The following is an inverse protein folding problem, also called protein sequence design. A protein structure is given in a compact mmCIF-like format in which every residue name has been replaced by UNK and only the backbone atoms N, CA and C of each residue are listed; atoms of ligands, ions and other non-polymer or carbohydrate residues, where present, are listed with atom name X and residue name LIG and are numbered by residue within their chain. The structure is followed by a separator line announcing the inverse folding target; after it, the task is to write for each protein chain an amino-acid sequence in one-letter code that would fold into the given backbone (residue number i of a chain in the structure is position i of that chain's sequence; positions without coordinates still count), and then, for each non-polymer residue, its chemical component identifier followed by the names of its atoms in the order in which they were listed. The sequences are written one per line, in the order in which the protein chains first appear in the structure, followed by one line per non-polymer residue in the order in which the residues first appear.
data_IF_756558446044
#
_entry.id   IF_756558446044
#
_cell.length_a   1.000
_cell.length_b   1.000
_cell.length_c   1.000
_cell.angle_alpha   90.00
_cell.angle_beta   90.00
_cell.angle_gamma   90.00
#
_symmetry.space_group_name_H-M   'P 1'
#
loop_
_entity.id
_entity.type
_entity.pdbx_description
1 polymer ?
#
# COMPACT_ATOMS: atom_id res chain seq x y z
N UNK A 1 -13.81 -62.70 -22.92
CA UNK A 1 -12.94 -61.66 -22.04
C UNK A 1 -12.79 -60.99 -22.16
N UNK A 2 -13.20 -59.33 -22.62
CA UNK A 2 -12.81 -57.91 -22.80
C UNK A 2 -13.22 -56.96 -22.29
N UNK A 3 -12.92 -57.38 -20.69
CA UNK A 3 -13.22 -56.02 -19.99
C UNK A 3 -12.19 -55.52 -18.95
N UNK A 4 -11.98 -54.40 -18.74
CA UNK A 4 -11.31 -53.58 -18.19
C UNK A 4 -9.99 -53.32 -18.42
N UNK A 5 -9.16 -52.42 -19.49
CA UNK A 5 -7.53 -52.19 -19.78
C UNK A 5 -8.09 -50.39 -19.88
N UNK A 6 -9.50 -50.15 -20.07
CA UNK A 6 -9.03 -48.60 -21.17
C UNK A 6 -9.29 -47.53 -19.90
N UNK A 7 -9.41 -47.59 -18.49
CA UNK A 7 -9.69 -46.74 -17.34
C UNK A 7 -8.16 -46.76 -16.89
N UNK A 8 -7.73 -47.85 -16.64
CA UNK A 8 -6.20 -47.43 -15.82
C UNK A 8 -5.22 -47.04 -16.45
N UNK A 9 -5.36 -46.57 -17.56
CA UNK A 9 -4.34 -45.72 -18.11
C UNK A 9 -4.94 -44.11 -18.42
N UNK A 10 -6.29 -44.06 -18.15
CA UNK A 10 -6.97 -42.55 -17.20
C UNK A 10 -6.47 -42.22 -16.18
N UNK A 11 -6.37 -43.24 -14.94
CA UNK A 11 -6.32 -42.98 -13.89
C UNK A 11 -4.57 -42.85 -13.67
N UNK A 12 -4.05 -43.60 -14.36
CA UNK A 12 -2.46 -43.37 -14.23
C UNK A 12 -1.95 -41.95 -14.90
N UNK A 13 -2.19 -41.49 -16.29
CA UNK A 13 -2.26 -39.86 -16.51
C UNK A 13 -2.86 -39.08 -15.60
N UNK A 14 -4.22 -39.33 -15.10
CA UNK A 14 -4.96 -38.25 -14.08
C UNK A 14 -3.98 -38.19 -13.04
N UNK A 15 -2.91 -39.25 -12.53
CA UNK A 15 -1.89 -39.08 -10.92
C UNK A 15 -1.06 -38.00 -11.34
N UNK A 16 -0.59 -38.65 -12.81
CA UNK A 16 0.75 -37.86 -13.21
C UNK A 16 0.44 -36.43 -13.19
N UNK A 17 -1.03 -35.73 -14.37
CA UNK A 17 -1.31 -34.55 -13.99
C UNK A 17 -1.61 -34.09 -12.69
N UNK A 18 -2.01 -34.58 -11.96
CA UNK A 18 -1.85 -33.95 -10.25
C UNK A 18 -0.72 -34.41 -9.94
N UNK A 19 -0.18 -35.10 -9.93
CA UNK A 19 1.48 -34.95 -9.30
C UNK A 19 2.35 -34.08 -9.76
N UNK A 20 2.04 -33.86 -11.13
CA UNK A 20 3.07 -32.69 -11.74
C UNK A 20 2.66 -31.09 -11.41
N UNK A 21 1.20 -31.32 -11.55
CA UNK A 21 0.57 -29.87 -10.82
C UNK A 21 0.79 -29.45 -9.48
N UNK A 22 0.63 -30.32 -8.67
CA UNK A 22 1.05 -30.11 -6.77
C UNK A 22 2.37 -29.85 -6.88
N UNK A 23 3.31 -30.57 -7.53
CA UNK A 23 4.45 -30.18 -7.70
C UNK A 23 5.20 -28.63 -7.86
N UNK A 24 4.77 -28.42 -9.14
CA UNK A 24 4.72 -26.78 -9.67
C UNK A 24 4.56 -26.43 -8.22
N UNK A 25 2.78 -26.43 -7.96
CA UNK A 25 2.21 -25.35 -7.05
C UNK A 25 3.12 -25.34 -5.74
N UNK A 26 3.84 -26.33 -5.41
CA UNK A 26 4.70 -26.19 -4.56
C UNK A 26 5.33 -25.26 -4.35
N UNK A 27 6.54 -26.14 -5.63
CA UNK A 27 7.45 -25.29 -5.75
C UNK A 27 7.66 -23.54 -5.91
N UNK A 28 6.42 -22.86 -6.27
CA UNK A 28 6.42 -21.73 -6.32
C UNK A 28 5.65 -21.36 -5.45
N UNK A 29 4.78 -22.08 -4.08
CA UNK A 29 5.02 -21.19 -3.11
C UNK A 29 5.98 -21.43 -2.09
N UNK A 30 6.59 -22.54 -2.01
CA UNK A 30 8.42 -22.07 -1.82
C UNK A 30 8.94 -20.81 -1.72
N UNK A 31 9.14 -20.66 -3.27
CA UNK A 31 9.70 -19.55 -4.04
C UNK A 31 8.69 -17.98 -3.49
N UNK A 32 7.70 -18.45 -2.64
CA UNK A 32 6.96 -16.69 -3.23
C UNK A 32 7.32 -16.74 -1.36
N UNK A 33 7.48 -17.65 -0.57
CA UNK A 33 7.70 -17.50 0.93
C UNK A 33 8.56 -16.92 0.89
N UNK A 34 9.66 -17.23 0.31
CA UNK A 34 10.96 -16.76 0.27
C UNK A 34 11.32 -15.36 -0.60
N UNK A 35 10.64 -14.70 -1.21
CA UNK A 35 10.28 -13.66 -1.70
C UNK A 35 9.35 -12.92 -1.79
N UNK A 36 9.08 -12.69 -0.68
CA UNK A 36 7.63 -11.85 -0.48
C UNK A 36 8.23 -10.55 0.24
N UNK A 37 7.79 -9.64 0.12
CA UNK A 37 8.12 -8.24 1.06
C UNK A 37 8.22 -8.25 2.13
N UNK A 38 9.62 -8.15 3.56
CA UNK A 38 9.21 -8.12 4.43
C UNK A 38 8.64 -7.39 5.10
N UNK A 39 8.26 -7.56 6.17
CA UNK A 39 7.45 -6.49 7.22
C UNK A 39 8.79 -5.92 7.51
N UNK A 40 8.77 -4.44 7.58
CA UNK A 40 9.76 -4.02 8.46
C UNK A 40 9.50 -4.17 10.15
N UNK A 41 10.81 -4.49 10.99
CA UNK A 41 10.44 -4.38 12.73
C UNK A 41 10.17 -2.61 12.55
N UNK A 42 10.87 -2.35 12.45
CA UNK A 42 10.42 -0.56 12.57
C UNK A 42 10.54 0.20 11.26
N UNK A 43 9.41 1.51 11.34
CA UNK A 43 9.66 2.16 9.91
C UNK A 43 10.26 3.81 10.97
N UNK A 44 11.24 4.11 10.45
CA UNK A 44 11.97 5.48 10.95
C UNK A 44 12.24 6.79 10.49
N UNK A 45 11.91 7.51 10.94
CA UNK A 45 12.26 8.91 10.55
C UNK A 45 13.99 9.10 10.07
N UNK A 46 14.79 9.75 9.25
CA UNK A 46 15.84 10.21 9.13
C UNK A 46 16.67 10.44 10.77
N UNK A 47 15.83 11.53 11.39
CA UNK A 47 16.00 11.91 12.89
C UNK A 47 15.98 10.83 13.57
N UNK A 48 15.47 9.71 13.65
CA UNK A 48 14.93 8.48 14.13
C UNK A 48 14.02 8.45 14.85
N UNK A 49 13.07 9.44 14.88
CA UNK A 49 11.53 9.05 15.72
C UNK A 49 11.06 7.88 14.87
N UNK A 50 10.39 7.01 15.19
CA UNK A 50 9.84 6.02 15.26
C UNK A 50 8.26 6.18 14.68
N UNK A 51 7.68 5.81 13.57
CA UNK A 51 6.75 5.83 13.00
C UNK A 51 6.07 4.92 13.09
N UNK A 52 6.24 3.48 13.13
CA UNK A 52 5.19 2.18 13.01
C UNK A 52 6.32 1.16 13.27
N UNK A 53 5.65 0.19 14.21
CA UNK A 53 6.42 -0.61 14.61
C UNK A 53 5.53 -2.24 13.67
N UNK A 54 6.25 -3.70 13.61
CA UNK A 54 5.69 -4.34 12.96
C UNK A 54 4.45 -4.58 13.79
N UNK A 55 4.05 -4.80 14.72
CA UNK A 55 3.24 -4.35 15.67
C UNK A 55 1.71 -3.69 14.97
N UNK A 56 1.86 -2.38 14.95
CA UNK A 56 1.14 -1.17 14.45
C UNK A 56 1.04 -2.19 12.76
N UNK A 57 1.49 -2.44 12.30
CA UNK A 57 1.10 -2.52 10.89
C UNK A 57 0.35 -3.96 10.83
N UNK A 58 1.20 -4.89 11.55
CA UNK A 58 0.27 -6.43 11.78
C UNK A 58 -1.36 -5.91 12.48
N UNK A 59 -1.67 -5.09 13.41
CA UNK A 59 -2.68 -4.53 14.01
C UNK A 59 -3.43 -3.98 12.87
N UNK A 60 -2.80 -3.03 12.09
CA UNK A 60 -3.63 -2.47 11.42
C UNK A 60 -4.72 -3.18 10.08
N UNK A 61 -3.46 -4.07 9.87
CA UNK A 61 -4.67 -5.77 9.23
C UNK A 61 -5.44 -6.36 9.72
N UNK A 62 -5.19 -6.35 10.72
CA UNK A 62 -6.51 -6.98 11.66
C UNK A 62 -7.73 -6.36 12.28
N UNK A 63 -7.38 -4.95 12.27
CA UNK A 63 -8.02 -4.12 11.88
C UNK A 63 -8.79 -4.12 10.57
N UNK A 64 -8.40 -3.43 9.26
CA UNK A 64 -9.14 -3.87 8.28
C UNK A 64 -9.82 -4.87 8.18
N UNK A 65 -9.37 -6.09 8.75
CA UNK A 65 -10.07 -7.18 8.67
C UNK A 65 -11.12 -7.52 9.16
N UNK A 66 -11.08 -6.60 10.56
CA UNK A 66 -12.44 -6.60 11.32
C UNK A 66 -13.29 -5.67 10.61
N UNK A 67 -13.37 -4.74 9.49
CA UNK A 67 -14.16 -3.97 9.19
C UNK A 67 -14.67 -4.85 7.97
N UNK A 68 -14.52 -5.64 7.51
CA UNK A 68 -14.70 -6.41 6.07
C UNK A 68 -13.96 -6.12 5.56
N UNK A 69 -12.78 -5.85 5.35
CA UNK A 69 -11.09 -6.06 4.38
C UNK A 69 -11.67 -5.80 3.60
N UNK A 70 -11.40 -6.90 2.17
CA UNK A 70 -12.07 -6.61 0.96
C UNK A 70 -12.79 -6.71 0.17
N UNK A 71 -13.75 -6.75 1.02
CA UNK A 71 -15.52 -6.15 1.27
C UNK A 71 -16.18 -4.88 0.70
N UNK A 72 -14.78 -4.43 1.73
CA UNK A 72 -15.32 -3.04 1.54
C UNK A 72 -14.12 -2.47 0.41
N UNK A 73 -13.33 -2.41 0.37
CA UNK A 73 -12.83 -1.92 -1.05
C UNK A 73 -11.41 -2.86 -1.68
N UNK A 74 -10.75 -2.50 -2.58
CA UNK A 74 -8.97 -3.37 -2.56
C UNK A 74 -8.37 -3.29 -2.22
N UNK A 75 -7.22 -3.92 -2.19
CA UNK A 75 -5.85 -3.69 -1.43
C UNK A 75 -5.07 -4.73 -2.47
N UNK A 76 -3.85 -4.57 -3.12
CA UNK A 76 -3.18 -5.21 -4.15
C UNK A 76 -3.90 -5.27 -5.41
N UNK A 77 -4.72 -4.86 -5.70
CA UNK A 77 -6.12 -5.27 -6.73
C UNK A 77 -7.18 -6.48 -6.23
N UNK A 78 -6.81 -6.90 -5.10
CA UNK A 78 -8.23 -8.00 -4.60
C UNK A 78 -9.17 -7.24 -3.67
N UNK A 79 -10.12 -7.44 -4.31
CA UNK A 79 -11.31 -6.83 -3.41
C UNK A 79 -12.25 -6.47 -4.05
N UNK A 80 -13.21 -5.41 -3.56
CA UNK A 80 -14.66 -4.97 -4.17
C UNK A 80 -14.17 -3.61 -5.01
N UNK A 81 -14.94 -3.06 -5.50
CA UNK A 81 -14.86 -2.29 -6.78
C UNK A 81 -15.60 -0.81 -6.45
N UNK A 82 -16.33 -0.97 -5.65
CA UNK A 82 -17.19 0.34 -4.89
C UNK A 82 -16.26 1.47 -4.67
N UNK A 83 -15.03 1.00 -3.43
CA UNK A 83 -14.26 2.00 -2.60
C UNK A 83 -13.10 2.03 -3.87
N UNK A 84 -11.67 2.47 -3.58
CA UNK A 84 -10.85 2.68 -4.64
C UNK A 84 -9.49 1.30 -4.37
N UNK A 85 -8.88 1.34 -4.52
CA UNK A 85 -7.38 0.20 -3.87
C UNK A 85 -6.77 1.28 -3.42
N UNK A 86 -7.22 1.22 -1.82
CA UNK A 86 -6.04 1.70 -0.64
C UNK A 86 -4.65 1.78 -1.11
N UNK A 87 -4.42 0.60 -1.61
CA UNK A 87 -2.30 0.65 -1.75
C UNK A 87 -2.38 2.19 -2.88
N UNK A 88 -2.85 1.28 -4.01
CA UNK A 88 -2.91 2.47 -5.07
C UNK A 88 -3.55 4.02 -4.78
N UNK A 89 -4.15 4.17 -4.25
CA UNK A 89 -5.04 5.34 -3.71
C UNK A 89 -3.99 6.12 -2.65
N UNK A 90 -3.37 5.79 -1.69
CA UNK A 90 -2.57 5.70 -0.40
C UNK A 90 -1.40 6.22 -1.67
N UNK A 91 -0.84 5.48 -2.34
CA UNK A 91 0.69 5.68 -3.08
C UNK A 91 0.14 7.12 -4.28
N UNK A 92 -0.60 7.62 -4.38
CA UNK A 92 -1.04 8.15 -5.57
C UNK A 92 -1.20 9.74 -4.83
N UNK A 93 -1.61 9.35 -3.81
CA UNK A 93 -1.75 10.94 -2.88
C UNK A 93 -0.34 11.10 -1.99
N UNK A 94 0.13 10.15 -1.33
CA UNK A 94 1.47 10.30 -0.86
C UNK A 94 2.57 11.03 -2.00
N UNK A 95 2.07 10.80 -3.72
CA UNK A 95 3.03 11.07 -4.64
C UNK A 95 2.65 13.08 -4.88
N UNK A 96 1.24 13.14 -5.03
CA UNK A 96 0.82 14.28 -5.11
C UNK A 96 0.83 15.46 -4.03
N UNK A 97 0.96 14.83 -2.58
CA UNK A 97 1.34 15.42 -1.76
C UNK A 97 2.84 15.91 -1.27
N UNK A 98 3.96 14.87 -1.67
CA UNK A 98 5.40 15.53 -2.05
C UNK A 98 5.34 16.65 -3.08
N UNK A 99 4.63 15.94 -4.12
CA UNK A 99 5.09 17.20 -5.23
C UNK A 99 4.60 18.30 -4.69
N UNK A 100 3.37 18.34 -4.23
CA UNK A 100 2.91 20.09 -4.09
C UNK A 100 4.08 20.99 -3.21
N UNK A 101 4.31 19.73 -1.88
CA UNK A 101 5.43 20.29 -0.77
C UNK A 101 6.56 20.75 -1.20
N UNK A 102 7.24 20.26 -2.31
CA UNK A 102 7.95 20.29 -3.00
C UNK A 102 8.02 21.37 -4.38
N UNK A 103 6.98 21.83 -5.24
CA UNK A 103 6.46 23.04 -5.39
C UNK A 103 6.76 23.96 -4.88
N UNK A 104 5.49 24.15 -3.53
CA UNK A 104 5.72 25.27 -2.57
C UNK A 104 7.11 25.77 -2.09
N UNK A 105 8.17 24.51 -1.70
CA UNK A 105 9.22 24.82 -1.01
C UNK A 105 10.31 25.46 -2.45
N UNK A 106 10.26 25.05 -3.33
CA UNK A 106 11.29 25.39 -4.33
C UNK A 106 10.71 26.53 -5.54
N UNK A 107 9.21 26.53 -5.76
CA UNK A 107 9.04 27.17 -6.75
C UNK A 107 7.76 28.28 -6.57
N UNK A 108 7.37 28.29 -5.21
CA UNK A 108 6.47 29.44 -4.34
C UNK A 108 5.20 29.19 -4.98
N UNK A 109 4.64 28.25 -5.48
CA UNK A 109 3.52 27.79 -6.56
C UNK A 109 2.98 26.71 -6.77
N UNK A 110 1.68 26.47 -6.71
CA UNK A 110 0.96 25.18 -6.48
C UNK A 110 2.12 24.17 -8.13
N UNK A 111 1.68 22.57 -7.40
CA UNK A 111 2.37 21.94 -8.44
C UNK A 111 1.65 21.58 -9.69
N UNK A 112 0.58 22.24 -9.55
CA UNK A 112 -0.32 22.30 -10.83
C UNK A 112 -0.03 23.55 -11.99
N UNK A 113 0.25 24.39 -11.07
CA UNK A 113 0.78 25.43 -12.13
C UNK A 113 1.83 25.80 -12.34
N UNK A 114 3.01 24.84 -12.13
CA UNK A 114 4.05 24.74 -12.86
C UNK A 114 4.18 24.53 -14.01
N UNK A 115 5.10 25.11 -15.17
CA UNK A 115 5.85 24.94 -16.25
C UNK A 115 5.60 22.98 -16.42
N UNK A 116 6.11 22.68 -17.71
CA UNK A 116 5.89 21.12 -18.20
C UNK A 116 7.75 20.94 -17.68
N UNK A 117 8.81 21.41 -17.99
CA UNK A 117 9.88 21.51 -17.89
C UNK A 117 9.67 21.23 -15.37
N UNK A 118 9.82 22.30 -15.05
CA UNK A 118 9.44 21.87 -13.46
C UNK A 118 8.43 21.02 -13.12
N UNK A 119 7.94 20.74 -13.43
CA UNK A 119 6.74 19.05 -13.35
C UNK A 119 7.74 17.96 -13.20
N UNK A 120 8.58 18.20 -14.69
CA UNK A 120 9.02 16.72 -15.07
C UNK A 120 10.20 16.65 -14.47
N UNK A 121 10.69 17.52 -13.51
CA UNK A 121 12.36 17.77 -12.80
C UNK A 121 11.71 17.39 -11.43
N UNK A 122 10.61 18.21 -10.94
CA UNK A 122 10.03 17.27 -9.86
C UNK A 122 9.55 15.42 -9.65
N UNK A 123 9.14 15.11 -10.66
CA UNK A 123 8.77 14.01 -10.71
C UNK A 123 10.19 13.01 -10.56
N UNK A 124 10.44 13.55 -11.45
CA UNK A 124 12.14 12.61 -11.94
C UNK A 124 12.80 12.31 -10.25
N UNK A 125 12.73 13.36 -9.65
CA UNK A 125 13.24 13.33 -8.03
C UNK A 125 12.35 12.81 -7.57
N UNK A 126 11.29 12.39 -7.75
CA UNK A 126 10.34 11.87 -7.00
C UNK A 126 10.09 10.15 -6.88
N UNK A 127 10.82 9.74 -8.55
CA UNK A 127 10.32 8.52 -8.87
C UNK A 127 12.06 8.08 -8.15
N UNK A 128 13.02 8.59 -8.24
CA UNK A 128 14.45 8.32 -7.50
C UNK A 128 13.75 8.28 -6.00
N UNK A 129 12.98 9.08 -5.07
CA UNK A 129 12.78 9.55 -3.88
C UNK A 129 12.18 7.77 -3.31
N UNK A 130 11.09 7.05 -4.47
CA UNK A 130 10.19 6.45 -3.65
C UNK A 130 10.56 5.24 -4.32
N UNK A 131 11.31 5.16 -5.15
CA UNK A 131 11.77 3.66 -5.47
C UNK A 131 12.90 3.24 -4.90
N UNK A 132 14.06 4.38 -3.97
CA UNK A 132 15.15 3.78 -3.32
C UNK A 132 14.66 2.83 -2.19
N UNK A 133 15.32 1.87 -2.41
CA UNK A 133 15.27 0.89 -0.75
C UNK A 133 16.11 1.30 0.16
N UNK A 134 15.28 1.74 1.47
CA UNK A 134 15.65 2.16 2.16
C UNK A 134 16.07 1.23 3.76
N UNK A 135 15.34 -0.10 3.28
CA UNK A 135 15.44 -1.33 3.99
C UNK A 135 16.64 -1.91 4.02
N UNK A 136 17.02 -2.10 5.70
CA UNK A 136 18.20 -2.22 6.19
C UNK A 136 17.64 -4.10 6.45
N UNK A 137 18.41 -4.89 5.71
CA UNK A 137 18.04 -6.21 6.25
C UNK A 137 18.66 -6.66 7.46
N UNK A 138 19.73 -6.46 8.18
CA UNK A 138 20.43 -6.42 9.31
C UNK A 138 19.85 -5.99 10.43
N UNK A 139 19.02 -4.90 10.38
CA UNK A 139 18.49 -4.17 11.35
C UNK A 139 16.89 -4.51 11.51
N UNK A 140 16.64 -4.58 10.20
CA UNK A 140 15.08 -4.86 9.64
C UNK A 140 14.48 -3.11 10.05
N UNK A 141 14.88 -2.47 10.22
CA UNK A 141 14.83 -0.81 10.03
C UNK A 141 14.62 -0.44 8.42
N UNK A 142 13.21 0.47 8.66
CA UNK A 142 12.93 1.21 7.26
C UNK A 142 12.92 2.33 7.71
N UNK A 143 13.99 3.21 6.97
CA UNK A 143 14.37 4.44 6.74
C UNK A 143 13.95 5.45 5.98
N UNK A 144 12.86 6.76 6.44
CA UNK A 144 12.33 7.23 5.66
C UNK A 144 12.93 8.82 5.83
N UNK A 145 12.99 9.51 4.60
CA UNK A 145 13.19 11.26 4.96
C UNK A 145 12.10 11.72 5.41
N UNK A 146 12.40 13.08 5.48
CA UNK A 146 11.52 14.05 6.42
C UNK A 146 10.74 14.67 5.09
N UNK A 147 10.38 14.69 3.96
CA UNK A 147 9.28 14.56 3.03
C UNK A 147 8.05 13.47 3.15
N UNK A 148 9.29 12.10 3.31
CA UNK A 148 8.23 10.89 2.99
C UNK A 148 7.55 11.35 4.69
N UNK A 149 7.79 11.23 5.66
CA UNK A 149 7.42 11.21 6.87
C UNK A 149 6.22 12.52 6.90
N UNK A 150 6.34 13.07 6.35
CA UNK A 150 4.91 14.19 6.26
C UNK A 150 4.14 13.83 5.38
N UNK A 151 4.78 13.40 4.23
CA UNK A 151 3.36 12.67 3.45
C UNK A 151 2.84 11.36 3.89
N UNK A 152 3.45 10.54 4.77
CA UNK A 152 3.09 9.60 5.52
C UNK A 152 2.02 9.93 6.49
N UNK A 153 2.55 10.81 7.17
CA UNK A 153 1.28 11.74 8.77
C UNK A 153 0.35 12.24 7.66
N UNK A 154 0.13 12.80 6.72
CA UNK A 154 -0.76 13.91 5.99
C UNK A 154 -1.67 12.34 5.73
N UNK A 155 -0.93 11.52 5.22
CA UNK A 155 -1.98 10.57 4.27
C UNK A 155 -2.89 9.57 5.80
N UNK A 156 -2.15 9.43 6.62
CA UNK A 156 -2.64 8.65 7.66
C UNK A 156 -3.84 9.73 8.53
N UNK A 157 -3.96 10.89 8.42
CA UNK A 157 -5.00 12.05 8.70
C UNK A 157 -6.10 11.77 7.48
N UNK A 158 -5.93 11.57 6.18
CA UNK A 158 -6.50 11.89 4.79
C UNK A 158 -7.38 10.37 5.35
N UNK A 159 -7.01 9.46 5.75
CA UNK A 159 -7.85 8.03 5.36
C UNK A 159 -8.33 7.90 6.90
N UNK A 160 -7.91 8.75 7.70
CA UNK A 160 -8.43 8.55 9.15
C UNK A 160 -9.57 9.37 9.18
N UNK A 161 -9.73 10.60 8.79
CA UNK A 161 -10.93 11.09 8.47
C UNK A 161 -12.04 10.35 7.53
N UNK A 162 -11.66 9.45 6.38
CA UNK A 162 -12.55 8.78 6.01
C UNK A 162 -13.40 7.46 6.52
N UNK A 163 -12.37 6.85 7.77
CA UNK A 163 -13.24 5.86 8.38
C UNK A 163 -13.55 5.86 9.65
N UNK A 164 -13.24 7.19 9.95
CA UNK A 164 -13.88 8.16 11.20
C UNK A 164 -15.63 8.87 11.33
N UNK A 165 -15.65 8.99 12.09
CA UNK A 165 -16.92 10.20 11.84
C UNK A 165 -16.71 11.36 11.07
N UNK A 166 -15.32 12.23 10.86
CA UNK A 166 -14.87 13.39 10.67
C UNK A 166 -16.00 14.38 9.36
N UNK A 167 -16.18 15.25 9.29
CA UNK A 167 -17.22 15.59 8.59
C UNK A 167 -16.00 16.82 7.76
N UNK A 168 -14.96 17.26 8.07
CA UNK A 168 -14.18 17.80 7.16
C UNK A 168 -12.66 17.04 7.15
N UNK A 169 -12.05 17.56 6.30
CA UNK A 169 -10.52 17.26 5.88
C UNK A 169 -9.67 18.46 6.75
N UNK A 170 -8.22 18.02 7.13
CA UNK A 170 -7.35 18.59 7.61
C UNK A 170 -7.34 19.85 6.56
N UNK A 171 -6.91 20.86 6.53
CA UNK A 171 -6.78 21.97 5.76
C UNK A 171 -5.83 21.64 4.63
N UNK A 172 -4.67 21.00 4.94
CA UNK A 172 -3.46 20.69 4.11
C UNK A 172 -3.95 19.48 3.06
N UNK A 173 -5.03 18.42 3.89
CA UNK A 173 -4.96 17.14 3.01
C UNK A 173 -6.14 17.27 2.17
N UNK A 174 -7.25 18.65 2.72
CA UNK A 174 -8.36 18.81 1.50
C UNK A 174 -8.14 19.20 0.04
N UNK A 175 -7.40 19.98 -0.24
CA UNK A 175 -7.02 20.11 -1.70
C UNK A 175 -6.88 18.52 -2.39
N UNK A 176 -6.22 17.26 -1.92
CA UNK A 176 -5.86 16.26 -2.69
C UNK A 176 -7.29 15.57 -2.35
N UNK A 177 -8.60 15.49 -1.71
CA UNK A 177 -9.85 15.08 -1.82
C UNK A 177 -10.16 14.86 -3.16
N UNK A 178 -10.59 14.11 -3.86
CA UNK A 178 -11.40 13.61 -5.07
C UNK A 178 -13.12 14.73 -5.30
N UNK A 179 -12.87 15.53 -6.41
CA UNK A 179 -13.35 16.60 -6.69
C UNK A 179 -13.47 17.19 -5.22
N UNK A 180 -12.61 17.39 -4.24
CA UNK A 180 -13.08 18.33 -3.29
C UNK A 180 -14.28 18.20 -1.97
N UNK A 181 -14.58 17.05 -2.25
CA UNK A 181 -15.94 16.29 -1.65
C UNK A 181 -14.88 16.11 0.08
N UNK A 182 -16.31 16.48 0.83
CA UNK A 182 -15.67 16.21 2.10
C UNK A 182 -15.74 14.47 2.82
N UNK A 183 -15.17 14.21 4.08
CA UNK A 183 -15.25 12.91 4.19
C UNK A 183 -16.26 11.98 4.67
N UNK A 184 -17.62 12.81 4.83
CA UNK A 184 -18.69 12.56 4.65
C UNK A 184 -19.05 11.91 3.52
N UNK A 185 -19.36 12.95 2.05
CA UNK A 185 -19.49 12.63 0.55
C UNK A 185 -18.77 11.27 0.46
N UNK A 186 -17.23 11.03 0.53
CA UNK A 186 -16.23 10.19 0.02
C UNK A 186 -17.48 8.77 1.23
N UNK A 187 -17.24 9.06 2.05
CA UNK A 187 -18.07 7.42 2.55
C UNK A 187 -19.29 7.18 2.32
N UNK A 188 -20.23 7.44 1.41
CA UNK A 188 -21.34 7.37 0.64
C UNK A 188 -21.05 7.11 -0.61
N UNK A 189 -20.03 7.76 -1.40
CA UNK A 189 -20.08 7.89 -2.48
C UNK A 189 -18.98 6.13 -2.46
N UNK A 190 -18.33 5.62 -1.32
CA UNK A 190 -17.43 4.27 -1.13
C UNK A 190 -18.15 3.37 -0.46
N UNK A 191 -19.63 3.84 -0.38
CA UNK A 191 -20.21 2.46 0.68
C UNK A 191 -19.81 2.24 2.08
N UNK A 192 -19.03 3.49 2.81
CA UNK A 192 -18.45 3.04 4.09
C UNK A 192 -19.17 3.70 4.69
N UNK A 193 -19.85 3.12 6.03
CA UNK A 193 -20.26 3.45 7.12
C UNK A 193 -19.25 4.82 8.32
N UNK A 194 -20.24 5.46 8.93
CA UNK A 194 -20.01 6.68 9.40
C UNK A 194 -18.93 5.54 11.03
N UNK A 195 -18.06 5.96 11.00
CA UNK A 195 -17.24 5.35 12.33
C UNK A 195 -17.28 4.23 12.03
N UNK A 196 -16.35 4.14 11.38
CA UNK A 196 -16.37 2.59 10.84
C UNK A 196 -15.41 2.02 11.98
N UNK A 197 -14.38 2.93 12.25
CA UNK A 197 -12.96 2.58 13.30
C UNK A 197 -13.01 3.41 13.96
N UNK A 198 -13.50 3.43 14.93
CA UNK A 198 -13.02 4.11 16.46
C UNK A 198 -11.46 4.71 17.06
N UNK A 199 -11.74 5.64 17.28
CA UNK A 199 -10.05 5.55 17.92
C UNK A 199 -8.76 6.30 17.25
N UNK A 200 -8.56 7.17 17.70
CA UNK A 200 -7.02 7.49 17.22
C UNK A 200 -6.04 6.77 16.63
N UNK A 201 -5.66 5.95 17.82
CA UNK A 201 -4.41 4.70 17.51
C UNK A 201 -5.16 3.90 16.29
N UNK A 202 -6.13 3.25 16.19
CA UNK A 202 -7.15 2.46 15.36
C UNK A 202 -6.65 3.08 13.78
N UNK A 203 -7.21 3.89 13.77
CA UNK A 203 -6.59 4.81 12.70
C UNK A 203 -5.23 4.93 11.95
N UNK A 204 -4.54 4.79 13.02
CA UNK A 204 -3.20 5.17 12.75
C UNK A 204 -2.58 3.90 12.41
N UNK A 205 -2.82 2.88 13.07
CA UNK A 205 -1.96 1.45 12.71
C UNK A 205 -3.02 0.97 11.44
N UNK A 206 -4.32 1.20 11.10
CA UNK A 206 -4.82 0.98 9.93
C UNK A 206 -3.83 1.91 8.56
N UNK A 207 -3.69 2.95 8.60
CA UNK A 207 -2.24 3.87 8.37
C UNK A 207 -1.19 2.99 7.77
N UNK A 208 -0.72 2.35 8.94
CA UNK A 208 0.41 1.84 8.97
C UNK A 208 0.66 0.50 8.13
N UNK A 209 -0.73 -0.40 7.88
CA UNK A 209 -1.01 -1.41 6.99
C UNK A 209 -0.95 -0.51 5.69
N UNK A 210 -2.16 0.37 5.13
CA UNK A 210 -1.98 0.79 4.06
C UNK A 210 -0.50 1.15 3.51
N UNK A 211 0.18 1.92 4.27
CA UNK A 211 1.30 2.79 4.10
C UNK A 211 2.71 0.95 3.38
N UNK A 212 2.21 0.03 4.42
CA UNK A 212 3.24 -1.28 3.97
C UNK A 212 2.81 -1.87 2.50
N UNK A 213 1.21 -1.68 2.51
CA UNK A 213 0.98 -2.41 1.43
C UNK A 213 1.66 -1.50 -0.31
N UNK A 214 1.36 -0.01 0.21
CA UNK A 214 2.32 0.43 -0.64
C UNK A 214 3.84 0.32 -1.39
N UNK A 215 4.51 0.47 0.34
CA UNK A 215 5.81 -0.23 -0.09
C UNK A 215 6.23 -1.44 -0.82
N UNK A 216 5.31 -2.45 -1.33
CA UNK A 216 5.71 -3.44 -1.92
C UNK A 216 5.45 -3.09 -3.85
N UNK A 217 4.49 -2.17 -3.62
CA UNK A 217 4.50 -1.38 -5.26
C UNK A 217 5.93 -0.55 -5.59
N UNK A 218 6.24 0.19 -4.87
CA UNK A 218 7.24 1.11 -4.95
C UNK A 218 8.84 0.49 -4.67
N UNK A 219 9.20 -0.37 -4.32
CA UNK A 219 10.93 -0.98 -3.85
C UNK A 219 10.71 -1.32 -5.21
N UNK A 220 11.77 -1.04 -6.10
CA UNK A 220 12.90 -1.49 -6.56
C UNK A 220 13.24 -2.82 -6.21
N UNK A 221 13.10 -4.33 -6.49
CA UNK A 221 13.92 -4.95 -5.99
C UNK A 221 15.13 -4.61 -5.57
N UNK A 222 16.55 -4.92 -4.37
CA UNK A 222 17.48 -4.72 -4.08
C UNK A 222 18.41 -5.06 -5.23
N UNK A 223 18.45 -4.12 -5.95
CA UNK A 223 19.53 -4.45 -7.46
C UNK A 223 20.11 -5.53 -7.21
N UNK A 224 19.95 -7.05 -7.81
CA UNK A 224 20.66 -8.12 -8.71
C UNK A 224 21.49 -6.96 -9.50
N UNK A 225 22.78 -6.90 -8.83
CA UNK A 225 23.64 -6.74 -9.39
C UNK A 225 24.03 -8.32 -10.31
N UNK A 226 23.81 -8.18 -11.58
CA UNK A 226 24.18 -9.17 -12.24
C UNK A 226 25.59 -8.66 -12.33
N UNK A 227 26.90 -9.93 -11.52
CA UNK A 227 27.95 -10.06 -12.38
C UNK A 227 27.91 -11.19 -13.57
#
# INVERSE_FOLDING_TARGET
MEHQTGNRKLWVILGIVVFIGFAVLIQQGVKLYQTAPPVPDTVVAETGEVLYSAADILDGQNIWQSMGGQEVGSVWGHGAYVAPDWTADWLHRECLYTLENWSKSSFHRPYVSLGPAEQASLRARLIQEFRTNTYDKATGRLTLSEDRVKAAKAMTRYYGAIFSDAMEFDPDVKPFADAGKSPRDLRKAYAIANNTIEGKERLRKLGAFFFLGKLGMCSSPATRRRK
#
